data_IF_387338088029
#
_entry.id   IF_387338088029
#
_cell.length_a   1.000
_cell.length_b   1.000
_cell.length_c   1.000
_cell.angle_alpha   90.00
_cell.angle_beta   90.00
_cell.angle_gamma   90.00
#
_symmetry.space_group_name_H-M   'P 1'
#
loop_
_entity.id
_entity.type
_entity.pdbx_description
1 polymer ?
#
# COMPACT_ATOMS: atom_id res chain seq x y z
N UNK A 1 25.59 -29.25 -5.59
CA UNK A 1 26.63 -28.37 -5.64
C UNK A 1 26.44 -27.74 -3.88
N UNK A 2 27.35 -27.26 -3.41
CA UNK A 2 27.36 -27.49 -1.89
C UNK A 2 26.38 -26.69 -0.85
N UNK A 3 26.13 -26.83 0.35
CA UNK A 3 25.23 -26.31 0.92
C UNK A 3 26.25 -25.42 1.61
N UNK A 4 26.03 -23.68 1.23
CA UNK A 4 27.04 -22.57 1.40
C UNK A 4 25.72 -22.57 3.32
N UNK A 5 26.89 -22.56 4.60
CA UNK A 5 26.56 -22.27 5.53
C UNK A 5 25.18 -21.80 5.88
N UNK A 6 24.59 -22.48 7.02
CA UNK A 6 23.68 -21.46 7.79
C UNK A 6 23.70 -20.56 8.56
N UNK A 7 24.30 -19.64 7.89
CA UNK A 7 24.70 -18.20 8.41
C UNK A 7 23.67 -16.71 7.80
N UNK A 8 23.07 -16.30 8.64
CA UNK A 8 22.43 -15.02 7.61
C UNK A 8 23.42 -13.99 7.44
N UNK A 9 23.06 -13.68 5.87
CA UNK A 9 23.73 -12.64 5.51
C UNK A 9 22.81 -11.56 4.79
N UNK A 10 23.28 -10.46 5.58
CA UNK A 10 22.56 -9.70 5.47
C UNK A 10 22.18 -8.78 3.60
N UNK A 11 23.39 -9.14 2.89
CA UNK A 11 23.68 -9.02 1.24
C UNK A 11 22.98 -9.84 0.34
N UNK A 12 21.89 -11.13 1.01
CA UNK A 12 21.86 -12.31 0.05
C UNK A 12 20.57 -11.98 -0.59
N UNK A 13 20.86 -11.63 -1.89
CA UNK A 13 20.33 -11.69 -2.80
C UNK A 13 18.57 -11.63 -3.20
N UNK A 14 18.05 -12.57 -2.44
CA UNK A 14 16.82 -12.83 -1.76
C UNK A 14 16.22 -11.19 -1.18
N UNK A 15 17.22 -10.63 -0.19
CA UNK A 15 16.78 -9.31 0.43
C UNK A 15 16.44 -8.18 -0.55
N UNK A 16 17.34 -8.43 -1.69
CA UNK A 16 16.55 -7.07 -2.30
C UNK A 16 15.08 -7.32 -3.74
N UNK A 17 14.73 -6.24 -3.50
CA UNK A 17 13.32 -6.25 -3.92
C UNK A 17 13.68 -6.68 -5.30
N UNK A 18 12.14 -6.66 -5.78
CA UNK A 18 11.64 -7.76 -6.67
C UNK A 18 12.50 -8.78 -7.44
N UNK A 19 12.97 -10.03 -7.71
CA UNK A 19 14.12 -10.68 -8.03
C UNK A 19 14.13 -10.49 -9.61
N UNK A 20 13.48 -9.74 -10.49
CA UNK A 20 13.67 -9.12 -11.14
C UNK A 20 14.79 -8.13 -11.19
N UNK A 21 14.91 -7.12 -10.83
CA UNK A 21 15.89 -6.29 -10.65
C UNK A 21 16.99 -6.09 -9.81
N UNK A 22 16.91 -6.71 -8.83
CA UNK A 22 18.16 -6.63 -7.46
C UNK A 22 18.39 -5.12 -7.27
N UNK A 23 18.09 -4.29 -7.05
CA UNK A 23 18.24 -2.73 -7.30
C UNK A 23 18.19 -2.06 -5.76
N UNK A 24 17.10 -2.58 -4.96
CA UNK A 24 17.17 -1.86 -3.27
C UNK A 24 16.91 -2.92 -2.20
N UNK A 25 17.70 -3.13 -1.47
CA UNK A 25 17.21 -3.55 -0.02
C UNK A 25 16.12 -4.01 -0.12
N UNK A 26 15.43 -4.60 0.56
CA UNK A 26 14.07 -4.42 1.09
C UNK A 26 13.51 -3.16 1.82
N UNK A 27 14.53 -2.95 2.85
CA UNK A 27 14.01 -2.12 4.27
C UNK A 27 14.17 -0.60 3.43
N UNK A 28 15.40 -0.41 2.58
CA UNK A 28 15.18 0.94 1.60
C UNK A 28 14.34 1.24 1.04
N UNK A 29 13.69 0.08 0.01
CA UNK A 29 12.40 0.22 -0.85
C UNK A 29 10.94 0.71 0.50
N UNK A 30 11.41 0.45 1.41
CA UNK A 30 9.92 0.73 2.11
C UNK A 30 10.35 1.99 2.82
N UNK A 31 11.53 2.52 3.13
CA UNK A 31 11.35 4.05 3.67
C UNK A 31 11.20 4.72 2.42
N UNK A 32 11.21 4.11 0.86
CA UNK A 32 11.27 5.17 -0.52
C UNK A 32 9.47 5.26 -0.55
N UNK A 33 8.69 3.80 -0.42
CA UNK A 33 7.28 3.98 -0.17
C UNK A 33 6.96 4.29 0.25
N UNK A 34 7.25 4.71 1.77
CA UNK A 34 6.49 5.96 2.53
C UNK A 34 6.46 7.40 2.19
N UNK A 35 7.77 7.80 1.79
CA UNK A 35 7.86 8.95 0.67
C UNK A 35 6.89 9.02 -0.27
N UNK A 36 6.42 8.32 -1.22
CA UNK A 36 6.05 8.07 -2.23
C UNK A 36 4.52 8.00 -1.76
N UNK A 37 4.29 7.20 -1.36
CA UNK A 37 2.75 6.93 -0.51
C UNK A 37 2.41 8.50 0.15
N UNK A 38 3.22 9.26 0.98
CA UNK A 38 2.41 10.52 1.56
C UNK A 38 2.18 11.59 0.49
N UNK A 39 3.48 11.52 -0.56
CA UNK A 39 3.64 12.54 -1.76
C UNK A 39 1.69 12.31 -2.45
N UNK A 40 1.59 11.05 -2.64
CA UNK A 40 0.57 10.65 -3.40
C UNK A 40 -0.61 10.97 -3.21
N UNK A 41 -1.19 10.45 -2.01
CA UNK A 41 -1.82 10.95 -0.52
C UNK A 41 -2.19 12.89 -0.88
N UNK A 42 -1.28 13.15 -0.24
CA UNK A 42 -0.92 14.66 -0.38
C UNK A 42 -1.51 15.27 -1.53
N UNK A 43 -1.02 14.87 -3.00
CA UNK A 43 -1.23 15.13 -3.99
C UNK A 43 -2.50 15.07 -4.41
N UNK A 44 -3.53 14.02 -3.84
CA UNK A 44 -4.53 13.70 -4.58
C UNK A 44 -5.61 14.51 -3.05
N UNK A 45 -5.02 14.91 -1.76
CA UNK A 45 -5.97 15.57 -1.25
C UNK A 45 -5.46 17.02 -2.04
N UNK A 46 -4.88 17.50 -2.23
CA UNK A 46 -4.66 19.21 -2.98
C UNK A 46 -5.70 19.04 -4.25
N UNK A 47 -5.21 17.70 -4.86
CA UNK A 47 -6.25 18.29 -6.59
C UNK A 47 -7.98 17.92 -6.13
N UNK A 48 -8.20 17.36 -5.30
CA UNK A 48 -9.06 16.81 -5.00
C UNK A 48 -9.58 18.46 -4.15
N UNK A 49 -8.90 19.05 -3.54
CA UNK A 49 -9.22 20.84 -2.78
C UNK A 49 -9.20 21.88 -3.89
N UNK A 50 -8.32 21.47 -4.85
CA UNK A 50 -8.51 22.45 -6.09
C UNK A 50 -9.58 22.11 -7.07
N UNK A 51 -10.70 21.27 -6.55
CA UNK A 51 -11.34 21.39 -8.01
C UNK A 51 -12.72 22.03 -7.46
N UNK A 52 -12.92 22.84 -8.35
CA UNK A 52 -14.02 24.71 -8.49
C UNK A 52 -15.04 23.84 -7.50
N UNK A 53 -15.65 23.49 -7.66
CA UNK A 53 -16.85 22.30 -7.07
C UNK A 53 -16.38 21.55 -5.84
N UNK A 54 -15.65 21.13 -5.25
CA UNK A 54 -14.93 19.96 -4.32
C UNK A 54 -15.77 20.56 -2.97
N UNK A 55 -16.16 21.65 -2.48
CA UNK A 55 -17.01 21.75 -1.70
C UNK A 55 -17.98 21.61 -1.33
N UNK A 56 -18.77 21.05 -2.34
CA UNK A 56 -20.37 20.23 -3.00
C UNK A 56 -20.46 18.83 -2.66
N UNK A 57 -20.28 18.80 -1.79
CA UNK A 57 -19.94 17.29 -1.05
C UNK A 57 -19.12 16.43 -0.07
N UNK A 58 -19.33 16.92 1.09
CA UNK A 58 -17.98 16.65 1.68
C UNK A 58 -17.74 15.29 2.50
N UNK A 59 -18.64 14.34 1.51
CA UNK A 59 -18.29 12.79 2.58
C UNK A 59 -16.79 12.75 1.52
N UNK A 60 -16.73 12.40 0.08
CA UNK A 60 -15.40 11.97 -0.51
C UNK A 60 -14.05 12.83 0.55
N UNK A 61 -13.75 13.83 0.41
CA UNK A 61 -13.02 14.65 0.89
C UNK A 61 -12.66 14.44 2.30
N UNK A 62 -14.06 14.12 2.71
CA UNK A 62 -13.53 13.92 4.50
C UNK A 62 -12.78 12.47 4.74
N UNK A 63 -13.71 11.66 3.68
CA UNK A 63 -12.95 10.06 3.77
C UNK A 63 -11.57 9.98 3.12
N UNK A 64 -10.98 10.41 2.40
CA UNK A 64 -9.57 10.95 1.56
C UNK A 64 -8.81 11.25 2.69
N UNK A 65 -9.00 12.55 3.71
CA UNK A 65 -8.69 12.80 4.83
C UNK A 65 -8.25 11.92 5.57
N UNK A 66 -9.29 11.13 6.30
CA UNK A 66 -9.41 10.04 6.92
C UNK A 66 -8.36 8.85 6.75
N UNK A 67 -8.61 8.75 5.19
CA UNK A 67 -7.66 7.40 4.81
C UNK A 67 -6.02 7.95 4.85
N UNK A 68 -5.92 9.43 4.47
CA UNK A 68 -4.55 10.20 4.58
C UNK A 68 -4.11 9.82 5.86
N UNK A 69 -4.62 10.59 7.12
CA UNK A 69 -3.87 10.22 8.51
C UNK A 69 -3.88 8.81 8.99
N UNK A 70 -4.93 7.87 8.67
CA UNK A 70 -4.86 6.50 8.94
C UNK A 70 -3.23 6.03 7.58
N UNK A 71 -2.88 6.12 7.01
CA UNK A 71 -1.78 6.12 6.40
C UNK A 71 -0.75 6.71 6.72
N UNK A 72 -0.60 7.81 7.15
CA UNK A 72 0.65 8.39 8.32
C UNK A 72 0.97 7.57 9.43
N UNK A 73 -0.23 7.54 9.98
CA UNK A 73 -0.31 6.92 11.31
C UNK A 73 0.65 5.43 10.89
N UNK A 74 -0.26 4.66 10.42
CA UNK A 74 0.62 3.12 9.88
C UNK A 74 2.36 3.46 9.33
N UNK A 75 2.15 4.19 8.48
CA UNK A 75 3.36 4.39 7.80
C UNK A 75 4.43 4.91 9.16
N UNK A 76 3.86 5.47 9.49
CA UNK A 76 5.05 6.14 11.23
C UNK A 76 5.14 4.93 11.84
N UNK A 77 4.07 3.98 12.43
CA UNK A 77 4.38 2.56 12.84
C UNK A 77 5.39 1.78 12.06
N UNK A 78 4.99 1.46 10.99
CA UNK A 78 5.92 0.84 9.69
C UNK A 78 7.77 1.48 10.20
N UNK A 79 7.80 2.70 10.08
CA UNK A 79 9.20 3.44 9.91
C UNK A 79 9.52 2.96 11.51
N UNK A 80 8.74 2.98 12.81
CA UNK A 80 9.14 2.64 14.14
C UNK A 80 9.80 1.42 13.97
N UNK A 81 8.94 0.85 13.90
CA UNK A 81 9.26 -1.02 13.27
C UNK A 81 10.87 -1.22 12.73
N UNK A 82 11.11 -0.79 11.47
CA UNK A 82 11.90 -0.67 10.48
C UNK A 82 13.12 -0.18 11.79
N UNK A 83 13.47 0.74 12.10
CA UNK A 83 14.24 1.43 13.17
C UNK A 83 14.58 0.35 14.76
N UNK A 84 13.48 -0.15 15.39
CA UNK A 84 13.54 -0.74 16.57
C UNK A 84 13.68 -2.37 15.84
N UNK A 85 13.84 -2.92 14.88
CA UNK A 85 13.95 -3.99 14.08
C UNK A 85 12.72 -5.06 15.16
N UNK A 86 12.00 -4.66 15.12
CA UNK A 86 10.50 -5.25 15.41
C UNK A 86 9.37 -5.21 14.52
N UNK A 87 9.73 -6.36 13.94
CA UNK A 87 8.70 -7.60 12.45
C UNK A 87 6.88 -6.64 12.76
N UNK A 88 6.45 -6.77 14.54
CA UNK A 88 5.17 -7.16 14.50
C UNK A 88 4.28 -5.59 14.36
N UNK A 89 5.66 -4.29 14.31
CA UNK A 89 4.98 -2.88 14.32
C UNK A 89 4.99 -3.14 12.79
N UNK A 90 5.04 -3.63 11.80
CA UNK A 90 5.22 -3.32 10.20
C UNK A 90 3.85 -3.54 10.36
N UNK A 91 3.16 -4.98 9.80
CA UNK A 91 2.12 -5.65 10.06
C UNK A 91 0.92 -4.48 9.73
N UNK A 92 0.51 -3.55 10.71
CA UNK A 92 -0.43 -2.41 10.76
C UNK A 92 -0.57 -2.03 9.39
N UNK A 93 0.99 -1.81 8.98
CA UNK A 93 1.07 -1.38 7.33
C UNK A 93 0.40 -2.12 6.31
N UNK A 94 1.07 -3.53 6.55
CA UNK A 94 0.83 -4.67 5.34
C UNK A 94 -0.91 -4.40 5.18
N UNK A 95 -1.42 -4.73 6.92
CA UNK A 95 -2.87 -4.80 6.74
C UNK A 95 -3.93 -3.34 5.64
N UNK A 96 -3.34 -2.30 6.11
CA UNK A 96 -3.94 -1.13 5.64
C UNK A 96 -3.64 -1.16 4.08
N UNK A 97 -2.53 -0.94 3.78
CA UNK A 97 -2.03 -1.48 2.13
C UNK A 97 -2.89 -2.39 1.04
N UNK A 98 -3.40 -3.55 2.03
CA UNK A 98 -4.09 -4.44 1.40
C UNK A 98 -5.53 -4.13 1.47
N UNK A 99 -6.00 -3.59 2.33
CA UNK A 99 -7.35 -2.62 2.47
C UNK A 99 -7.66 -1.44 1.52
N UNK A 100 -6.73 -1.13 1.20
CA UNK A 100 -6.41 0.45 0.23
C UNK A 100 -6.87 -0.33 -1.13
N UNK A 101 -6.17 -1.66 -1.52
CA UNK A 101 -5.84 -2.20 -2.85
C UNK A 101 -7.27 -2.77 -2.85
N UNK A 102 -8.20 -3.47 -1.79
CA UNK A 102 -9.47 -3.73 -1.97
C UNK A 102 -10.63 -2.50 -2.08
N UNK A 103 -10.42 -1.39 -1.74
CA UNK A 103 -11.83 -0.20 -1.91
C UNK A 103 -11.27 0.13 -3.17
N UNK A 104 -10.04 0.35 -3.56
CA UNK A 104 -9.70 0.68 -4.83
C UNK A 104 -10.55 -0.27 -6.30
N UNK A 105 -10.21 -1.31 -5.79
CA UNK A 105 -10.33 -2.40 -6.80
C UNK A 105 -12.10 -2.63 -6.91
N UNK A 106 -12.90 -2.33 -5.36
CA UNK A 106 -14.40 -2.06 -5.91
C UNK A 106 -14.61 -0.71 -6.56
N UNK A 107 -13.80 0.65 -6.09
CA UNK A 107 -14.07 1.85 -6.72
C UNK A 107 -14.18 1.36 -8.20
N UNK A 108 -13.01 1.15 -8.84
CA UNK A 108 -12.78 0.86 -10.12
C UNK A 108 -13.86 0.12 -10.87
N UNK A 109 -14.21 -1.10 -10.21
CA UNK A 109 -15.26 -1.79 -10.65
C UNK A 109 -16.68 -1.28 -10.79
N UNK A 110 -17.02 -0.75 -10.07
CA UNK A 110 -18.24 0.11 -9.67
C UNK A 110 -18.13 1.16 -10.67
N UNK A 111 -17.18 1.78 -10.87
CA UNK A 111 -17.38 2.86 -12.24
C UNK A 111 -17.08 2.70 -13.63
N UNK A 112 -16.61 1.77 -13.58
CA UNK A 112 -16.88 1.02 -14.89
C UNK A 112 -18.19 0.23 -15.23
N UNK A 113 -18.45 -0.50 -14.50
CA UNK A 113 -20.38 -0.77 -14.52
C UNK A 113 -21.00 0.23 -14.94
N UNK A 114 -21.19 1.15 -14.22
CA UNK A 114 -21.88 2.38 -14.15
C UNK A 114 -21.72 3.27 -16.02
N UNK A 115 -20.51 3.32 -15.84
CA UNK A 115 -20.04 3.56 -17.68
C UNK A 115 -20.96 2.53 -18.61
N UNK A 116 -21.13 1.57 -18.49
CA UNK A 116 -21.63 0.84 -19.09
C UNK A 116 -23.30 0.42 -19.21
N UNK A 117 -23.96 0.87 -18.08
CA UNK A 117 -25.36 0.44 -17.49
C UNK A 117 -26.20 2.40 -17.89
N UNK A 118 -25.35 2.93 -17.91
CA UNK A 118 -25.58 4.49 -18.27
C UNK A 118 -26.41 5.61 -16.62
N UNK A 119 -26.89 6.52 -17.62
CA UNK A 119 -26.88 7.63 -16.20
C UNK A 119 -27.73 7.78 -15.45
N UNK A 120 -28.89 6.65 -15.43
CA UNK A 120 -29.78 6.51 -14.66
C UNK A 120 -29.01 5.41 -13.33
N UNK A 121 -28.56 4.75 -13.76
CA UNK A 121 -27.13 3.66 -12.69
C UNK A 121 -26.24 4.78 -11.74
N UNK A 122 -25.80 5.69 -13.17
CA UNK A 122 -24.84 6.54 -12.46
C UNK A 122 -25.70 7.66 -11.40
N UNK A 123 -26.70 7.84 -11.78
CA UNK A 123 -27.06 8.89 -10.39
C UNK A 123 -27.96 8.23 -9.18
N UNK A 124 -28.49 6.73 -9.54
CA UNK A 124 -28.75 6.08 -8.34
C UNK A 124 -27.36 5.46 -7.38
N UNK A 125 -26.22 5.04 -7.97
CA UNK A 125 -25.09 5.04 -7.25
C UNK A 125 -24.30 6.02 -6.66
N UNK A 126 -23.66 6.60 -7.88
CA UNK A 126 -22.88 8.07 -7.00
C UNK A 126 -24.18 9.45 -7.00
N UNK A 127 -25.18 9.58 -7.28
CA UNK A 127 -25.72 10.66 -6.88
C UNK A 127 -25.84 10.46 -5.08
N UNK A 128 -25.42 9.77 -4.37
CA UNK A 128 -25.88 9.88 -2.75
C UNK A 128 -23.74 10.21 -2.36
N UNK A 129 -23.02 10.36 -2.94
CA UNK A 129 -21.68 10.41 -2.54
C UNK A 129 -20.93 11.60 -3.64
N UNK A 130 -21.65 11.90 -4.59
CA UNK A 130 -21.29 12.85 -5.53
C UNK A 130 -22.17 13.63 -6.14
N UNK A 131 -22.40 15.05 -6.94
CA UNK A 131 -23.19 15.43 -7.68
C UNK A 131 -22.69 15.32 -8.94
N UNK A 132 -23.44 14.45 -9.63
CA UNK A 132 -23.01 13.86 -10.86
C UNK A 132 -22.60 14.79 -12.33
N UNK A 133 -23.36 16.06 -11.86
CA UNK A 133 -23.28 16.84 -12.97
C UNK A 133 -22.09 17.90 -13.09
N UNK A 134 -21.51 18.15 -11.58
CA UNK A 134 -20.28 18.62 -10.57
C UNK A 134 -19.26 17.80 -11.30
N UNK A 135 -19.11 16.22 -11.13
CA UNK A 135 -18.11 15.70 -11.48
C UNK A 135 -17.58 15.35 -13.12
N UNK A 136 -18.89 15.65 -13.55
CA UNK A 136 -18.87 15.95 -15.09
C UNK A 136 -18.27 17.16 -15.84
N UNK A 137 -18.07 18.31 -15.02
CA UNK A 137 -18.24 19.40 -15.55
C UNK A 137 -16.55 19.05 -14.89
N UNK A 138 -15.86 18.77 -13.96
CA UNK A 138 -14.62 18.95 -13.53
C UNK A 138 -13.57 17.61 -14.41
N UNK A 139 -14.08 16.08 -14.10
CA UNK A 139 -13.49 15.72 -15.00
C UNK A 139 -13.75 14.90 -16.26
N UNK A 140 -14.53 15.55 -17.21
CA UNK A 140 -14.99 15.53 -18.01
C UNK A 140 -16.48 14.77 -18.05
N UNK A 141 -16.88 14.38 -19.84
CA UNK A 141 -17.84 13.55 -20.02
C UNK A 141 -17.46 12.11 -19.77
N UNK A 142 -16.43 11.61 -19.53
CA UNK A 142 -15.99 10.44 -19.88
C UNK A 142 -15.46 10.44 -18.22
N UNK A 143 -15.83 10.79 -17.04
CA UNK A 143 -15.69 10.73 -15.69
C UNK A 143 -15.66 9.52 -15.19
N UNK A 144 -16.15 8.58 -15.16
CA UNK A 144 -16.12 7.03 -14.68
C UNK A 144 -14.85 6.42 -15.10
N UNK A 145 -14.77 6.58 -16.65
CA UNK A 145 -13.15 5.90 -16.70
C UNK A 145 -12.29 6.64 -16.43
N UNK A 146 -12.40 7.80 -16.48
CA UNK A 146 -11.05 8.65 -15.74
C UNK A 146 -10.78 8.00 -14.40
N UNK A 147 -11.41 7.86 -13.46
CA UNK A 147 -11.65 7.30 -12.03
C UNK A 147 -11.07 6.15 -11.80
N UNK A 148 -11.76 5.23 -13.01
CA UNK A 148 -11.12 3.60 -12.77
C UNK A 148 -9.74 3.55 -13.26
N UNK A 149 -9.36 4.67 -13.99
CA UNK A 149 -7.92 4.84 -14.12
C UNK A 149 -6.62 4.69 -13.32
N UNK A 150 -7.10 6.28 -12.36
CA UNK A 150 -6.61 6.66 -11.13
C UNK A 150 -6.89 5.52 -10.22
N UNK A 151 -8.08 4.65 -9.94
CA UNK A 151 -7.99 3.47 -8.71
C UNK A 151 -6.66 2.97 -9.46
N UNK A 152 -6.69 2.16 -10.60
CA UNK A 152 -6.23 1.31 -11.14
C UNK A 152 -4.74 1.63 -11.12
N UNK A 153 -4.32 2.65 -11.37
CA UNK A 153 -3.22 3.17 -11.27
C UNK A 153 -2.18 3.27 -9.83
N UNK A 154 -3.30 4.13 -9.27
CA UNK A 154 -2.79 4.01 -7.58
C UNK A 154 -2.76 2.40 -6.88
N UNK A 155 -4.01 1.21 -7.35
CA UNK A 155 -3.71 0.16 -6.76
C UNK A 155 -2.58 -0.56 -7.46
N UNK A 156 -1.92 -0.34 -8.58
CA UNK A 156 -0.42 -0.66 -8.70
C UNK A 156 0.25 -0.28 -7.99
N UNK A 157 0.31 0.98 -7.41
CA UNK A 157 1.25 1.47 -6.69
C UNK A 157 1.41 0.75 -5.46
N UNK A 158 0.29 0.76 -4.89
CA UNK A 158 -0.20 0.19 -3.21
C UNK A 158 0.21 -1.45 -3.40
N UNK A 159 0.04 -2.43 -4.50
CA UNK A 159 0.94 -3.53 -4.77
C UNK A 159 1.79 -3.87 -4.35
N UNK A 160 2.95 -3.18 -5.29
CA UNK A 160 4.11 -3.17 -5.41
C UNK A 160 5.01 -2.56 -3.59
N UNK A 161 3.76 -1.64 -3.26
CA UNK A 161 3.99 -1.11 -1.82
C UNK A 161 4.28 -2.41 -0.72
N UNK A 162 3.29 -2.90 -1.34
CA UNK A 162 2.57 -4.45 -0.23
C UNK A 162 3.54 -5.33 -0.66
N UNK A 163 4.55 -5.83 -1.55
CA UNK A 163 5.41 -6.48 -1.92
C UNK A 163 6.56 -5.96 -1.17
N UNK A 164 6.73 -4.83 -0.89
CA UNK A 164 7.97 -4.27 -0.47
C UNK A 164 8.21 -4.47 0.89
N UNK A 165 7.09 -3.82 1.63
CA UNK A 165 6.77 -4.21 2.85
C UNK A 165 7.13 -5.46 3.36
N UNK A 166 5.92 -6.25 2.76
CA UNK A 166 6.18 -7.64 3.25
C UNK A 166 7.62 -8.36 3.08
N UNK A 167 8.37 -7.76 1.88
CA UNK A 167 9.79 -8.31 1.82
C UNK A 167 10.73 -7.99 2.83
N UNK A 168 10.40 -6.67 4.03
CA UNK A 168 11.10 -5.68 4.94
C UNK A 168 10.30 -6.69 6.28
N UNK A 169 9.15 -7.27 6.50
CA UNK A 169 8.71 -7.87 7.30
C UNK A 169 9.71 -9.09 7.28
N UNK A 170 9.82 -10.18 6.24
CA UNK A 170 10.30 -11.22 6.07
C UNK A 170 11.87 -11.18 6.56
N UNK A 171 12.50 -9.88 6.07
CA UNK A 171 13.85 -9.84 6.53
C UNK A 171 13.93 -9.80 8.03
N UNK A 172 13.23 -8.82 8.53
CA UNK A 172 13.26 -8.76 9.77
C UNK A 172 13.03 -9.95 11.08
N UNK A 173 11.75 -11.06 10.57
CA UNK A 173 11.91 -12.08 11.00
C UNK A 173 12.84 -12.94 10.53
N UNK A 174 13.72 -13.24 9.51
CA UNK A 174 14.64 -13.72 9.33
C UNK A 174 15.68 -13.36 10.12
N UNK A 175 16.33 -12.29 10.27
CA UNK A 175 17.28 -12.10 11.31
C UNK A 175 17.05 -12.05 12.33
N UNK A 176 16.07 -12.22 13.20
CA UNK A 176 15.46 -12.58 14.78
C UNK A 176 16.15 -13.96 14.29
N UNK A 177 15.28 -14.68 13.88
CA UNK A 177 15.29 -16.61 13.86
C UNK A 177 16.71 -17.23 13.75
N UNK A 178 17.45 -15.93 12.60
CA UNK A 178 18.93 -17.02 12.40
C UNK A 178 20.00 -16.57 13.28
N UNK A 179 19.48 -15.14 14.54
CA UNK A 179 20.10 -14.54 15.53
C UNK A 179 20.15 -15.38 16.87
N UNK A 180 18.68 -15.82 17.19
CA UNK A 180 18.71 -16.80 17.81
C UNK A 180 19.27 -17.90 17.96
N UNK A 181 18.77 -18.21 16.39
CA UNK A 181 19.79 -19.84 16.07
C UNK A 181 21.05 -19.89 16.46
N UNK A 182 22.08 -19.12 15.96
CA UNK A 182 23.16 -19.27 16.14
C UNK A 182 24.15 -18.70 17.61
N UNK A 183 23.07 -19.04 18.45
CA UNK A 183 23.25 -18.91 20.40
C UNK A 183 22.61 -19.95 20.85
N UNK A 184 21.80 -20.73 20.30
CA UNK A 184 21.34 -22.18 21.18
C UNK A 184 22.58 -23.00 20.96
N UNK A 185 22.99 -23.55 22.44
CA UNK A 185 24.14 -24.51 22.73
C UNK A 185 23.38 -25.41 21.92
N UNK A 186 24.56 -26.34 21.03
CA UNK A 186 24.38 -27.52 20.20
C UNK A 186 23.61 -28.85 21.40
N UNK A 187 23.77 -28.52 22.15
CA UNK A 187 22.97 -29.41 23.16
C UNK A 187 22.00 -29.80 22.96
N UNK A 188 20.82 -28.87 22.60
CA UNK A 188 19.72 -28.75 22.57
C UNK A 188 19.09 -29.36 20.94
N UNK A 189 19.52 -28.90 20.38
CA UNK A 189 19.41 -30.02 18.98
C UNK A 189 19.62 -31.41 18.98
N UNK A 190 20.36 -31.94 19.14
CA UNK A 190 20.21 -33.19 19.36
C UNK A 190 19.63 -34.22 20.11
N UNK A 191 18.68 -33.38 21.04
CA UNK A 191 17.55 -34.13 21.84
C UNK A 191 16.06 -34.29 21.50
N UNK A 192 16.31 -33.80 20.52
CA UNK A 192 14.97 -33.65 19.66
C UNK A 192 14.87 -34.38 18.59
N UNK A 193 15.04 -35.16 17.86
CA UNK A 193 15.43 -36.00 17.04
C UNK A 193 15.24 -37.77 17.69
#
# INVERSE_FOLDING_TARGET
MAQSSTLFDVNHPFYYGPPTFHILLYRTAAIISTVIEIVLLTSGCYAFHSMKHASTGSYPVILLIALSVAAVISSAFMLYGIFSEQARLITPKIAFVQFEIGILMVIAFATIIVMSVGIELTNALFGTMFKVDVLEEDFGPIWPFNISVLCFYWAAICVWMRIVIQGTYDFILDKHYFSESSNMPIEMAVNTR
#
